data_IF_446586871668
#
_entry.id   IF_446586871668
#
_cell.length_a   1.000
_cell.length_b   1.000
_cell.length_c   1.000
_cell.angle_alpha   90.00
_cell.angle_beta   90.00
_cell.angle_gamma   90.00
#
_symmetry.space_group_name_H-M   'P 1'
#
loop_
_entity.id
_entity.type
_entity.pdbx_description
1 polymer ?
#
# COMPACT_ATOMS: atom_id res chain seq x y z
N UNK A 1 3.48 13.37 5.12
CA UNK A 1 3.13 12.47 4.21
C UNK A 1 2.59 11.39 4.94
N UNK A 2 1.79 10.61 4.17
CA UNK A 2 0.64 9.70 4.41
C UNK A 2 1.59 8.68 4.11
N UNK A 3 0.56 7.29 5.16
CA UNK A 3 1.32 5.74 5.14
C UNK A 3 0.24 5.07 4.79
N UNK A 4 -1.27 5.18 5.16
CA UNK A 4 -2.06 4.39 4.26
C UNK A 4 -3.50 4.82 4.36
N UNK A 5 -4.69 4.91 3.27
CA UNK A 5 -5.05 5.96 3.31
C UNK A 5 -6.24 4.53 2.74
N UNK A 6 -7.75 4.84 3.20
CA UNK A 6 -8.83 3.91 3.34
C UNK A 6 -10.18 4.90 3.03
N UNK A 7 -10.85 4.73 2.07
CA UNK A 7 -12.35 5.15 2.00
C UNK A 7 -13.42 4.31 2.50
N UNK A 8 -14.09 4.54 3.47
CA UNK A 8 -15.24 4.22 4.25
C UNK A 8 -16.53 4.41 3.75
N UNK A 9 -16.64 3.79 2.92
CA UNK A 9 -18.03 4.11 1.86
C UNK A 9 -19.37 4.02 2.48
N UNK A 10 -19.62 3.72 3.92
CA UNK A 10 -20.78 3.59 4.69
C UNK A 10 -20.72 5.33 5.45
N UNK A 11 -19.52 5.78 5.71
CA UNK A 11 -19.71 6.86 6.83
C UNK A 11 -19.13 8.35 5.72
N UNK A 12 -18.57 7.73 3.95
CA UNK A 12 -18.25 8.54 2.69
C UNK A 12 -17.32 10.06 3.47
N UNK A 13 -16.42 9.00 4.26
CA UNK A 13 -15.36 10.01 4.39
C UNK A 13 -13.69 8.83 4.12
N UNK A 14 -12.78 9.53 4.26
CA UNK A 14 -11.52 9.03 4.19
C UNK A 14 -10.49 8.77 5.47
N UNK A 15 -10.18 7.70 5.34
CA UNK A 15 -9.62 7.48 6.82
C UNK A 15 -7.83 8.03 6.64
N UNK A 16 -7.08 8.11 6.94
CA UNK A 16 -5.65 8.79 6.14
C UNK A 16 -4.49 8.92 7.60
N UNK A 17 -4.04 7.24 7.47
CA UNK A 17 -2.84 7.21 8.63
C UNK A 17 -1.20 8.44 8.47
N UNK A 18 -1.12 9.33 8.84
CA UNK A 18 0.53 9.98 9.07
C UNK A 18 0.78 10.01 10.18
N UNK A 19 1.67 11.29 10.04
CA UNK A 19 2.58 11.49 11.17
C UNK A 19 2.68 12.69 11.94
N UNK A 20 2.35 13.34 13.28
CA UNK A 20 2.41 14.25 13.23
C UNK A 20 3.49 15.08 13.49
N UNK A 21 3.60 16.28 14.07
CA UNK A 21 5.25 17.50 14.19
C UNK A 21 6.29 16.29 15.35
N UNK A 22 5.46 15.60 16.05
CA UNK A 22 6.23 14.92 17.19
C UNK A 22 6.32 13.41 16.60
N UNK A 23 6.12 12.54 15.51
CA UNK A 23 6.62 11.41 14.73
C UNK A 23 5.95 11.03 15.40
N UNK A 24 4.47 10.83 15.87
CA UNK A 24 3.33 9.99 16.08
C UNK A 24 2.42 10.07 15.06
N UNK A 25 2.47 9.20 15.21
CA UNK A 25 1.17 7.59 14.23
C UNK A 25 -0.26 8.33 14.40
N UNK A 26 -0.86 9.00 13.42
CA UNK A 26 -2.20 9.56 14.48
C UNK A 26 -3.18 9.25 12.72
N UNK A 27 -4.47 8.89 13.32
CA UNK A 27 -5.24 9.01 11.82
C UNK A 27 -6.15 10.15 11.96
N UNK A 28 -6.06 10.78 11.05
CA UNK A 28 -7.00 11.07 10.55
C UNK A 28 -7.99 11.31 9.03
N UNK A 29 -9.39 11.83 9.46
CA UNK A 29 -10.72 11.65 8.82
C UNK A 29 -11.12 12.81 7.88
N UNK A 30 -11.58 12.41 7.14
CA UNK A 30 -12.18 13.81 6.02
C UNK A 30 -12.57 13.74 5.46
N UNK A 31 -14.17 13.81 5.36
CA UNK A 31 -15.40 13.90 4.29
C UNK A 31 -14.55 13.84 2.69
N UNK A 32 -15.36 13.15 2.26
CA UNK A 32 -14.90 13.02 0.62
C UNK A 32 -15.93 12.91 -0.60
N UNK A 33 -16.45 12.95 -1.13
CA UNK A 33 -17.20 13.10 -2.58
C UNK A 33 -16.36 12.70 -3.84
N UNK A 34 -16.87 11.51 -3.55
CA UNK A 34 -15.99 9.94 -5.31
C UNK A 34 -15.92 11.30 -6.39
N UNK A 35 -15.46 11.64 -7.17
CA UNK A 35 -15.55 11.74 -8.21
C UNK A 35 -14.84 11.41 -9.72
N UNK A 36 -15.40 11.86 -10.63
CA UNK A 36 -14.68 11.40 -11.91
C UNK A 36 -14.59 12.26 -13.19
N UNK A 37 -14.28 12.19 -14.18
CA UNK A 37 -14.08 13.12 -15.00
C UNK A 37 -14.26 12.72 -16.40
N UNK A 38 -15.23 13.89 -17.22
CA UNK A 38 -16.27 13.02 -18.50
C UNK A 38 -15.31 14.29 -19.54
N UNK A 39 -15.26 13.87 -20.30
CA UNK A 39 -14.91 15.04 -21.57
C UNK A 39 -16.57 16.03 -22.11
N UNK A 40 -15.83 17.24 -22.24
CA UNK A 40 -17.27 18.07 -22.45
C UNK A 40 -16.90 19.13 -23.00
N UNK A 41 -17.13 19.80 -23.98
CA UNK A 41 -17.00 21.05 -24.54
C UNK A 41 -17.03 22.10 -23.95
N UNK A 42 -17.65 22.34 -22.90
CA UNK A 42 -17.59 23.33 -21.98
C UNK A 42 -16.89 23.06 -20.46
N UNK A 43 -16.13 22.00 -20.39
CA UNK A 43 -15.21 21.65 -19.62
C UNK A 43 -14.02 22.86 -19.22
N UNK A 44 -13.92 22.86 -17.41
CA UNK A 44 -13.42 24.00 -17.54
C UNK A 44 -12.27 23.15 -16.22
N UNK A 45 -12.41 22.13 -15.62
CA UNK A 45 -12.07 21.48 -14.39
C UNK A 45 -10.79 21.68 -14.72
N UNK A 46 -10.23 20.57 -15.92
CA UNK A 46 -9.07 19.96 -16.08
C UNK A 46 -8.88 19.89 -17.67
N UNK A 47 -7.78 19.45 -18.17
CA UNK A 47 -7.24 18.89 -19.33
C UNK A 47 -7.10 17.07 -19.93
N UNK A 48 -7.37 16.77 -20.25
CA UNK A 48 -7.08 15.51 -20.74
C UNK A 48 -5.44 15.07 -21.30
N UNK A 49 -4.85 14.17 -21.47
CA UNK A 49 -3.36 14.15 -22.03
C UNK A 49 -3.60 14.15 -23.43
N UNK A 50 -5.09 13.79 -23.67
CA UNK A 50 -5.31 14.44 -25.75
C UNK A 50 -5.60 15.85 -25.85
N UNK A 51 -5.61 16.45 -24.78
CA UNK A 51 -5.55 18.11 -24.81
C UNK A 51 -7.22 18.35 -24.74
N UNK A 52 -8.27 17.62 -24.50
CA UNK A 52 -9.40 17.95 -24.47
C UNK A 52 -9.79 18.15 -22.98
N UNK A 53 -10.74 19.53 -23.06
CA UNK A 53 -11.36 19.45 -22.34
C UNK A 53 -12.44 19.10 -21.35
N UNK A 54 -12.22 18.94 -20.09
CA UNK A 54 -12.61 17.84 -19.37
C UNK A 54 -14.12 18.62 -17.67
N UNK A 55 -14.85 18.30 -17.60
CA UNK A 55 -15.55 18.50 -16.31
C UNK A 55 -15.84 17.49 -15.23
N UNK A 56 -15.62 18.11 -14.13
CA UNK A 56 -15.29 17.40 -13.14
C UNK A 56 -16.73 16.82 -12.78
N UNK A 57 -17.19 15.75 -12.31
CA UNK A 57 -18.18 15.08 -11.54
C UNK A 57 -18.35 14.18 -10.33
N UNK A 58 -19.24 14.96 -9.84
CA UNK A 58 -19.26 14.38 -7.91
C UNK A 58 -20.12 14.08 -7.80
N UNK A 59 -19.90 12.96 -7.05
CA UNK A 59 -21.16 12.08 -6.39
C UNK A 59 -20.89 12.08 -5.35
N UNK A 60 -22.71 11.48 -4.38
CA UNK A 60 -22.88 11.90 -3.03
C UNK A 60 -21.87 10.37 -2.71
N UNK A 61 -21.81 9.26 -3.22
CA UNK A 61 -20.94 8.48 -2.77
C UNK A 61 -20.53 6.90 -3.59
N UNK A 62 -19.28 5.99 -3.49
CA UNK A 62 -19.00 5.16 -4.66
C UNK A 62 -20.28 4.85 -5.62
N UNK A 63 -21.26 4.38 -4.86
CA UNK A 63 -22.61 3.76 -5.29
C UNK A 63 -22.92 4.54 -6.73
N UNK A 64 -23.16 5.63 -6.79
CA UNK A 64 -23.83 6.46 -7.46
C UNK A 64 -22.82 6.59 -8.45
N UNK A 65 -21.35 7.04 -7.96
CA UNK A 65 -20.48 7.06 -9.38
C UNK A 65 -20.29 5.78 -10.22
N UNK A 66 -20.28 4.48 -9.60
CA UNK A 66 -20.08 3.28 -10.70
C UNK A 66 -21.14 3.46 -11.17
N UNK A 67 -22.48 3.39 -10.60
CA UNK A 67 -23.62 3.62 -11.36
C UNK A 67 -23.91 4.42 -12.42
N UNK A 68 -23.60 5.74 -12.39
CA UNK A 68 -23.20 6.78 -13.61
C UNK A 68 -22.19 6.23 -14.55
N UNK A 69 -20.98 5.55 -14.14
CA UNK A 69 -20.49 4.84 -15.20
C UNK A 69 -20.86 4.07 -16.09
N UNK A 70 -21.66 3.11 -15.40
CA UNK A 70 -22.47 1.85 -16.32
C UNK A 70 -24.11 2.62 -17.02
N UNK A 71 -24.34 3.32 -16.66
CA UNK A 71 -25.32 3.73 -17.18
C UNK A 71 -25.66 4.71 -17.85
N UNK A 72 -24.40 5.92 -18.37
CA UNK A 72 -24.41 6.49 -18.89
C UNK A 72 -23.73 6.83 -20.34
N UNK A 73 -24.33 7.46 -21.17
CA UNK A 73 -24.16 7.44 -22.58
C UNK A 73 -22.78 7.98 -23.20
N UNK A 74 -21.98 8.23 -21.84
CA UNK A 74 -20.80 9.45 -22.48
C UNK A 74 -19.34 8.62 -22.61
N UNK A 75 -19.33 8.72 -23.63
CA UNK A 75 -18.13 7.65 -24.63
C UNK A 75 -16.69 7.48 -23.74
N UNK A 76 -16.27 8.91 -23.29
CA UNK A 76 -15.30 9.36 -22.65
C UNK A 76 -14.97 9.40 -21.44
N UNK A 77 -14.97 8.47 -20.17
CA UNK A 77 -14.67 8.88 -18.82
C UNK A 77 -13.34 8.13 -18.26
N UNK A 78 -13.33 9.22 -17.71
CA UNK A 78 -12.00 9.05 -16.61
C UNK A 78 -12.15 8.69 -15.47
N UNK A 79 -12.17 7.47 -15.13
CA UNK A 79 -12.58 6.96 -13.99
C UNK A 79 -11.92 5.84 -13.23
N UNK A 80 -10.41 5.39 -13.86
CA UNK A 80 -9.95 4.35 -13.43
C UNK A 80 -9.04 4.78 -11.99
N UNK A 81 -9.22 5.66 -11.42
CA UNK A 81 -8.67 5.85 -10.14
C UNK A 81 -9.72 5.54 -8.96
N UNK A 82 -9.01 5.19 -7.97
CA UNK A 82 -10.03 4.68 -6.75
C UNK A 82 -10.52 5.88 -6.16
N UNK A 83 -11.22 5.79 -5.15
CA UNK A 83 -11.34 6.77 -4.68
C UNK A 83 -9.98 7.30 -3.89
N UNK A 84 -9.41 6.69 -3.11
CA UNK A 84 -8.14 6.85 -2.03
C UNK A 84 -7.08 7.53 -3.10
N UNK A 85 -7.13 6.95 -4.07
CA UNK A 85 -6.16 7.36 -5.39
C UNK A 85 -6.11 9.00 -5.90
N UNK A 86 -7.34 9.08 -6.50
CA UNK A 86 -8.13 10.45 -6.19
C UNK A 86 -8.38 11.27 -5.29
N UNK A 87 -8.09 11.00 -3.77
CA UNK A 87 -8.33 11.87 -2.37
C UNK A 87 -6.48 11.70 -2.88
N UNK A 88 -5.99 11.22 -2.54
CA UNK A 88 -4.35 11.75 -2.36
C UNK A 88 -3.59 12.40 -3.28
N UNK A 89 -3.95 12.13 -4.83
CA UNK A 89 -3.38 13.13 -5.81
C UNK A 89 -3.96 14.45 -5.37
N UNK A 90 -5.67 14.64 -5.06
CA UNK A 90 -6.06 16.00 -4.55
C UNK A 90 -5.56 17.03 -3.73
N UNK A 91 -5.17 16.12 -2.84
CA UNK A 91 -4.47 16.22 -1.32
C UNK A 91 -2.87 16.73 -1.09
N UNK A 92 -2.24 15.96 -2.05
CA UNK A 92 -0.27 15.45 -1.42
C UNK A 92 -0.01 15.67 -3.39
N UNK A 93 -0.43 16.31 -4.01
CA UNK A 93 0.00 16.16 -5.80
C UNK A 93 1.13 17.50 -5.26
N UNK A 94 1.64 18.02 -4.56
CA UNK A 94 2.34 19.37 -4.44
C UNK A 94 3.54 19.13 -3.10
N UNK A 95 2.94 17.77 -2.45
CA UNK A 95 3.61 17.08 -1.03
C UNK A 95 4.83 16.50 -2.03
N UNK A 96 4.89 15.61 -3.37
CA UNK A 96 5.71 14.49 -3.98
C UNK A 96 7.28 15.01 -3.95
N UNK A 97 7.93 16.06 -3.66
CA UNK A 97 9.23 16.67 -3.39
C UNK A 97 9.53 16.95 -2.60
N UNK A 98 8.55 17.13 -1.26
CA UNK A 98 9.23 17.86 -0.02
C UNK A 98 10.18 16.84 0.66
N UNK A 99 11.10 17.67 1.30
CA UNK A 99 12.44 16.69 1.47
C UNK A 99 11.60 15.94 3.18
N UNK A 100 10.78 16.43 3.60
CA UNK A 100 10.19 16.09 4.99
C UNK A 100 8.98 15.04 4.71
N UNK A 101 9.07 14.36 3.36
CA UNK A 101 8.68 13.29 3.30
C UNK A 101 9.36 11.62 3.28
N UNK A 102 10.70 12.44 3.36
CA UNK A 102 11.47 11.33 3.39
C UNK A 102 11.63 11.24 5.38
N UNK A 103 11.59 12.40 5.50
CA UNK A 103 12.18 12.17 7.72
C UNK A 103 11.45 11.24 8.29
N UNK A 104 10.50 10.38 8.06
CA UNK A 104 9.72 9.17 8.41
C UNK A 104 9.86 7.60 7.82
N UNK A 105 10.96 7.39 7.24
CA UNK A 105 10.87 6.16 6.00
C UNK A 105 9.93 5.29 6.78
N UNK A 106 9.40 4.52 5.30
CA UNK A 106 7.95 3.73 6.17
C UNK A 106 9.50 2.75 6.61
N UNK A 107 9.15 1.69 7.65
CA UNK A 107 9.70 0.41 7.97
C UNK A 107 8.91 -0.99 7.06
N UNK A 108 9.58 -1.63 6.82
CA UNK A 108 9.12 -2.53 6.00
C UNK A 108 10.47 -3.34 5.97
N UNK A 109 9.12 -4.88 6.53
CA UNK A 109 9.95 -6.38 7.03
C UNK A 109 9.48 -7.05 5.28
N UNK A 110 10.98 -7.66 4.74
CA UNK A 110 10.65 -8.53 4.02
C UNK A 110 11.10 -9.87 4.84
N UNK A 111 10.30 -11.12 4.70
CA UNK A 111 10.34 -12.28 5.52
C UNK A 111 10.43 -13.50 4.60
N UNK A 112 11.19 -14.23 4.63
CA UNK A 112 11.19 -15.47 4.28
C UNK A 112 11.26 -16.83 4.77
N UNK A 113 10.97 -18.22 3.81
CA UNK A 113 10.64 -19.41 5.15
C UNK A 113 10.97 -20.65 3.98
N UNK A 114 12.28 -21.24 4.53
CA UNK A 114 13.05 -22.22 3.79
C UNK A 114 12.26 -23.47 4.84
N UNK A 115 11.82 -24.53 4.12
CA UNK A 115 11.27 -26.05 4.30
C UNK A 115 12.14 -26.52 3.82
N UNK A 116 12.02 -28.03 4.59
CA UNK A 116 12.69 -29.04 4.04
C UNK A 116 11.82 -30.54 3.77
N UNK A 117 11.49 -30.50 2.38
CA UNK A 117 10.68 -31.55 2.20
C UNK A 117 11.74 -32.52 0.99
N UNK A 118 11.37 -34.19 1.64
CA UNK A 118 12.66 -34.92 1.25
C UNK A 118 11.63 -35.89 -0.26
N UNK A 119 11.08 -35.31 -0.74
CA UNK A 119 10.69 -36.11 -1.15
C UNK A 119 9.99 -35.45 -2.61
N UNK A 120 9.05 -34.13 -2.16
CA UNK A 120 8.11 -33.45 -3.40
C UNK A 120 8.44 -32.29 -3.17
N UNK A 121 7.71 -31.17 -3.96
CA UNK A 121 7.44 -29.84 -3.38
C UNK A 121 6.49 -29.61 -2.29
N UNK A 122 7.29 -28.68 -1.14
CA UNK A 122 6.07 -28.85 0.04
C UNK A 122 5.18 -28.28 -0.20
N UNK A 123 3.63 -28.61 0.09
CA UNK A 123 2.55 -28.48 0.33
C UNK A 123 1.99 -27.87 1.52
N UNK A 124 1.83 -26.31 1.23
CA UNK A 124 1.57 -25.72 2.73
C UNK A 124 0.34 -26.20 3.52
N UNK A 125 -0.81 -26.72 2.71
CA UNK A 125 -1.72 -27.02 3.47
C UNK A 125 -1.66 -28.16 4.10
N UNK A 126 -1.34 -29.34 3.70
CA UNK A 126 -0.01 -30.23 5.07
C UNK A 126 0.44 -29.63 6.05
N UNK A 127 1.24 -28.62 6.15
CA UNK A 127 2.36 -28.63 6.74
C UNK A 127 3.07 -29.55 7.37
N UNK A 128 3.01 -30.47 6.36
CA UNK A 128 4.19 -32.02 7.20
C UNK A 128 5.51 -31.71 7.09
N UNK A 129 6.24 -30.04 6.10
CA UNK A 129 7.83 -30.12 6.52
C UNK A 129 8.43 -29.13 6.89
N UNK A 130 9.18 -29.78 7.87
CA UNK A 130 9.83 -29.21 8.97
C UNK A 130 10.39 -27.98 8.03
N UNK A 131 9.84 -26.53 9.37
CA UNK A 131 10.79 -25.64 8.28
C UNK A 131 11.91 -25.45 8.98
N UNK A 132 13.42 -24.78 7.98
CA UNK A 132 14.69 -25.19 8.40
C UNK A 132 15.07 -23.81 8.74
N UNK A 133 14.76 -22.87 8.13
CA UNK A 133 15.08 -21.25 8.34
C UNK A 133 13.81 -20.44 8.23
N UNK A 134 14.04 -19.46 8.97
CA UNK A 134 13.47 -17.94 8.62
C UNK A 134 14.08 -17.23 8.80
N UNK A 135 13.93 -15.91 7.99
CA UNK A 135 14.48 -15.06 7.48
C UNK A 135 13.88 -13.23 7.54
N UNK A 136 14.12 -12.60 7.92
CA UNK A 136 13.59 -11.48 8.21
C UNK A 136 14.58 -9.87 8.04
N UNK A 137 14.38 -9.37 7.03
CA UNK A 137 15.16 -8.13 6.44
C UNK A 137 14.53 -7.14 6.75
N UNK A 138 15.08 -6.45 7.73
CA UNK A 138 14.72 -4.78 8.17
C UNK A 138 15.57 -3.71 7.44
N UNK A 139 14.31 -3.08 6.53
CA UNK A 139 14.85 -2.30 5.83
C UNK A 139 15.08 -0.85 6.35
N UNK A 140 14.77 -0.67 7.64
CA UNK A 140 15.74 0.72 8.73
C UNK A 140 16.97 0.48 8.91
N UNK A 141 17.33 -0.97 9.78
CA UNK A 141 18.20 -1.04 10.04
C UNK A 141 19.61 -1.75 8.73
N UNK A 142 18.99 -1.84 7.99
CA UNK A 142 19.50 -2.30 6.71
C UNK A 142 19.90 -3.83 7.14
N UNK A 143 19.34 -4.58 7.86
CA UNK A 143 19.97 -5.88 8.64
C UNK A 143 19.16 -7.09 8.44
N UNK A 144 19.55 -8.11 7.80
CA UNK A 144 19.15 -9.56 8.50
C UNK A 144 18.70 -10.17 9.53
N UNK A 145 17.99 -10.73 9.88
CA UNK A 145 17.68 -11.81 11.36
C UNK A 145 17.47 -12.50 10.53
N UNK A 146 18.00 -13.90 11.38
CA UNK A 146 18.06 -15.27 10.53
C UNK A 146 17.87 -16.32 11.40
N UNK A 147 16.89 -16.99 11.74
CA UNK A 147 16.74 -17.92 12.67
C UNK A 147 16.87 -19.94 11.94
N UNK A 148 18.06 -20.89 12.53
CA UNK A 148 17.83 -21.74 11.54
C UNK A 148 17.96 -23.39 12.30
N UNK A 149 17.99 -24.25 11.92
CA UNK A 149 18.07 -25.42 13.03
C UNK A 149 19.47 -25.67 12.55
N UNK A 150 20.55 -25.22 11.44
CA UNK A 150 21.83 -25.92 11.22
C UNK A 150 23.06 -24.56 12.13
N UNK A 151 23.70 -24.98 12.64
CA UNK A 151 24.37 -24.13 13.29
C UNK A 151 25.38 -23.63 11.80
N UNK A 152 25.49 -21.82 12.42
CA UNK A 152 25.90 -21.19 10.83
C UNK A 152 26.56 -19.95 11.35
N UNK A 153 27.97 -19.66 10.94
CA UNK A 153 28.31 -18.10 11.16
C UNK A 153 28.52 -17.19 10.13
N UNK A 154 27.68 -16.18 10.09
CA UNK A 154 27.53 -15.14 8.96
C UNK A 154 29.16 -14.72 8.73
N UNK A 155 29.31 -14.53 7.61
CA UNK A 155 30.33 -13.72 6.80
C UNK A 155 30.25 -11.89 6.70
N UNK A 156 28.95 -12.23 6.81
CA UNK A 156 28.42 -10.07 6.72
C UNK A 156 27.93 -9.94 7.97
N UNK A 157 28.66 -8.82 7.95
CA UNK A 157 28.43 -7.89 9.28
C UNK A 157 27.08 -7.46 9.19
N UNK A 158 25.80 -7.60 8.52
CA UNK A 158 24.42 -6.95 8.38
C UNK A 158 23.81 -8.23 8.68
N UNK A 159 23.83 -9.60 8.95
CA UNK A 159 23.37 -10.36 9.13
C UNK A 159 23.90 -11.49 11.01
N UNK A 160 22.58 -11.01 11.34
CA UNK A 160 21.94 -11.66 12.56
C UNK A 160 21.95 -12.90 12.67
N UNK A 161 22.56 -14.12 12.99
CA UNK A 161 21.71 -15.36 13.33
C UNK A 161 21.63 -16.32 14.55
N UNK A 162 20.65 -16.78 14.56
CA UNK A 162 20.04 -17.32 15.91
C UNK A 162 20.14 -18.66 15.57
N UNK A 163 20.68 -19.83 16.12
CA UNK A 163 20.77 -21.25 15.85
C UNK A 163 19.76 -21.64 16.59
N UNK A 164 18.82 -22.01 16.18
CA UNK A 164 17.53 -22.93 17.06
C UNK A 164 17.81 -24.34 17.53
N UNK A 165 17.45 -25.25 18.12
CA UNK A 165 17.65 -26.48 18.69
C UNK A 165 16.55 -27.30 17.84
N UNK A 166 15.17 -26.74 17.94
CA UNK A 166 14.31 -26.99 17.81
C UNK A 166 12.97 -26.08 16.34
N UNK A 167 12.59 -26.62 15.52
CA UNK A 167 11.48 -26.30 15.44
C UNK A 167 10.84 -25.06 15.62
N UNK A 168 10.41 -25.53 16.89
CA UNK A 168 9.49 -24.77 18.01
C UNK A 168 10.55 -23.30 18.63
N UNK A 169 11.18 -23.36 18.45
CA UNK A 169 12.76 -22.26 18.19
C UNK A 169 12.73 -21.37 17.57
N UNK A 170 11.89 -21.86 15.85
CA UNK A 170 12.29 -20.64 15.33
C UNK A 170 11.23 -19.45 14.86
#
# INVERSE_FOLDING_TARGET
>A
MYRNVFYDSAKQCVHLWTWNENGKRIKLESSYEPHLFVESAYGTDAVSIFNTPLKKVKFKNQFERNKFVNETAIKRIFHNLSCEQEFLLSSFKDDIHKPEALANPLKIYFWDIETFSPKNFPEPKLANDTINLITIFDSISQKFYSWGLKPYKPKEDNVVYTYCKKETEL
#
